data_IF_505376864828
#
_entry.id   IF_505376864828
#
_cell.length_a   1.000
_cell.length_b   1.000
_cell.length_c   1.000
_cell.angle_alpha   90.00
_cell.angle_beta   90.00
_cell.angle_gamma   90.00
#
_symmetry.space_group_name_H-M   'P 1'
#
loop_
_entity.id
_entity.type
_entity.pdbx_description
1 polymer ?
#
# COMPACT_ATOMS: atom_id res chain seq x y z
N UNK A 1 25.72 -6.98 1.37
CA UNK A 1 25.96 -6.06 2.33
C UNK A 1 24.87 -4.94 2.24
N UNK A 2 25.67 -4.13 1.01
CA UNK A 2 24.74 -3.39 1.30
C UNK A 2 23.34 -3.11 0.54
N UNK A 3 23.03 -4.08 -0.58
CA UNK A 3 21.68 -4.70 -0.83
C UNK A 3 20.46 -4.53 0.11
N UNK A 4 21.21 -5.54 1.55
CA UNK A 4 20.71 -5.86 2.57
C UNK A 4 20.39 -4.30 3.32
N UNK A 5 21.46 -3.48 3.35
CA UNK A 5 21.00 -1.96 4.21
C UNK A 5 19.97 -1.18 3.67
N UNK A 6 20.29 -1.55 2.05
CA UNK A 6 19.31 -0.06 1.07
C UNK A 6 17.58 -1.06 1.60
N UNK A 7 17.47 -2.12 1.47
CA UNK A 7 16.75 -2.46 0.95
C UNK A 7 16.07 -2.57 2.89
N UNK A 8 16.39 -2.79 3.59
CA UNK A 8 16.13 -2.03 5.62
C UNK A 8 15.92 -0.74 5.17
N UNK A 9 16.71 -0.06 4.45
CA UNK A 9 16.13 1.62 4.80
C UNK A 9 14.87 1.78 3.58
N UNK A 10 14.74 1.39 2.64
CA UNK A 10 13.57 1.08 2.12
C UNK A 10 12.29 0.76 2.67
N UNK A 11 12.60 -0.35 3.04
CA UNK A 11 11.26 -0.94 3.98
C UNK A 11 10.84 0.32 5.07
N UNK A 12 11.83 0.67 6.00
CA UNK A 12 11.42 1.83 6.71
C UNK A 12 10.89 3.04 6.28
N UNK A 13 11.33 3.48 5.07
CA UNK A 13 10.92 4.92 4.53
C UNK A 13 9.26 4.20 3.83
N UNK A 14 9.05 2.85 3.87
CA UNK A 14 8.18 2.99 2.98
C UNK A 14 7.27 2.62 3.98
N UNK A 15 7.37 1.79 5.67
CA UNK A 15 6.64 1.90 6.57
C UNK A 15 6.28 3.08 7.41
N UNK A 16 7.28 3.92 6.82
CA UNK A 16 7.01 5.02 7.70
C UNK A 16 6.05 6.37 6.89
N UNK A 17 5.86 5.68 6.28
CA UNK A 17 5.09 6.65 4.48
C UNK A 17 3.81 6.41 4.87
N UNK A 18 3.90 4.71 4.87
CA UNK A 18 2.15 4.32 5.01
C UNK A 18 1.73 4.74 6.77
N UNK A 19 2.37 4.68 7.66
CA UNK A 19 1.56 5.04 8.97
C UNK A 19 1.46 6.55 8.87
N UNK A 20 2.25 7.50 7.95
CA UNK A 20 1.77 8.81 8.14
C UNK A 20 0.77 9.12 7.50
N UNK A 21 0.69 8.71 6.26
CA UNK A 21 -0.49 8.73 5.22
C UNK A 21 -1.66 7.91 6.10
N UNK A 22 -2.11 7.27 6.96
CA UNK A 22 -3.14 6.74 7.13
C UNK A 22 -3.09 7.51 8.54
N UNK A 23 -2.63 7.91 9.30
CA UNK A 23 -2.88 8.97 10.04
C UNK A 23 -3.39 10.44 9.56
N UNK A 24 -3.27 10.54 8.80
CA UNK A 24 -3.27 11.97 8.12
C UNK A 24 -4.84 11.88 7.67
N UNK A 25 -5.34 10.43 6.93
CA UNK A 25 -6.53 10.43 6.18
C UNK A 25 -7.42 10.09 7.41
N UNK A 26 -6.96 9.47 8.79
CA UNK A 26 -8.06 9.23 9.91
C UNK A 26 -8.32 10.90 10.20
N UNK A 27 -7.30 11.61 10.56
CA UNK A 27 -7.60 12.29 11.11
C UNK A 27 -8.27 13.42 10.13
N UNK A 28 -8.38 13.30 8.75
CA UNK A 28 -8.64 13.96 7.89
C UNK A 28 -10.26 13.75 7.57
N UNK A 29 -10.59 12.48 8.36
CA UNK A 29 -11.97 11.96 8.33
C UNK A 29 -12.69 12.31 9.72
N UNK A 30 -12.15 12.50 10.82
CA UNK A 30 -12.47 12.43 12.49
C UNK A 30 -13.03 14.00 12.17
N UNK A 31 -12.35 14.70 11.28
CA UNK A 31 -12.91 16.37 11.43
C UNK A 31 -14.02 16.29 10.36
N UNK A 32 -13.98 15.89 9.45
CA UNK A 32 -15.46 15.85 8.86
C UNK A 32 -16.66 15.50 9.56
N UNK A 33 -16.41 15.01 10.25
CA UNK A 33 -17.62 14.55 11.56
C UNK A 33 -18.35 12.89 11.27
N UNK A 34 -19.08 12.65 11.93
CA UNK A 34 -19.35 11.41 11.89
C UNK A 34 -20.47 10.84 10.69
N UNK A 35 -20.73 11.84 10.19
CA UNK A 35 -21.71 11.51 9.09
C UNK A 35 -20.52 11.11 7.79
N UNK A 36 -19.62 11.67 7.78
CA UNK A 36 -18.46 11.04 6.79
C UNK A 36 -18.32 10.25 7.13
N UNK A 37 -17.61 9.87 8.38
CA UNK A 37 -16.76 8.73 8.51
C UNK A 37 -17.64 7.26 8.60
N UNK A 38 -18.90 7.45 8.32
CA UNK A 38 -19.70 6.61 8.23
C UNK A 38 -20.55 6.07 7.02
N UNK A 39 -20.40 7.29 6.13
CA UNK A 39 -20.70 7.22 4.84
C UNK A 39 -19.18 6.78 4.02
N UNK A 40 -18.16 7.23 4.51
CA UNK A 40 -16.78 6.16 4.25
C UNK A 40 -16.37 5.44 4.64
N UNK A 41 -16.83 4.50 5.24
CA UNK A 41 -17.07 3.17 6.41
C UNK A 41 -15.79 2.11 5.50
N UNK A 42 -16.17 1.66 4.05
CA UNK A 42 -15.73 1.10 3.02
C UNK A 42 -14.55 1.39 3.07
N UNK A 43 -14.39 2.86 2.66
CA UNK A 43 -12.88 3.28 1.80
C UNK A 43 -12.27 2.93 3.39
N UNK A 44 -12.62 3.48 4.26
CA UNK A 44 -11.50 3.79 5.41
C UNK A 44 -11.27 2.50 5.83
N UNK A 45 -11.85 1.07 6.01
CA UNK A 45 -11.81 -0.39 6.47
C UNK A 45 -11.08 -0.79 5.27
N UNK A 46 -11.05 -0.39 4.06
CA UNK A 46 -10.21 -0.91 3.29
C UNK A 46 -8.57 -0.22 2.77
N UNK A 47 -8.70 0.96 3.67
CA UNK A 47 -7.31 1.75 3.54
C UNK A 47 -6.81 0.62 4.59
N UNK A 48 -7.26 0.85 5.85
CA UNK A 48 -6.34 0.21 7.31
C UNK A 48 -6.58 -1.37 6.57
N UNK A 49 -7.10 -2.29 6.13
CA UNK A 49 -6.58 -3.34 5.51
C UNK A 49 -5.41 -3.37 4.75
N UNK A 50 -5.46 -2.39 3.51
CA UNK A 50 -4.23 -2.12 2.61
C UNK A 50 -3.20 -1.60 3.37
N UNK A 51 -3.42 -1.09 4.32
CA UNK A 51 -1.85 -0.59 5.07
C UNK A 51 -1.55 -1.89 5.51
N UNK A 52 -2.10 -2.41 6.78
CA UNK A 52 -1.93 -3.54 7.01
C UNK A 52 -1.41 -4.78 6.19
N UNK A 53 -1.81 -5.04 5.21
CA UNK A 53 -1.31 -5.92 4.21
C UNK A 53 0.50 -5.46 3.70
N UNK A 54 0.47 -4.35 3.08
CA UNK A 54 1.47 -4.08 2.72
C UNK A 54 2.63 -4.08 3.83
N UNK A 55 2.27 -3.49 5.10
CA UNK A 55 3.16 -4.09 6.30
C UNK A 55 4.07 -5.57 6.20
N UNK A 56 3.00 -6.43 6.12
CA UNK A 56 3.21 -8.11 5.89
C UNK A 56 4.07 -8.15 4.93
N UNK A 57 3.82 -7.55 3.79
CA UNK A 57 4.32 -8.00 2.53
C UNK A 57 5.72 -6.98 2.29
N UNK A 58 5.69 -6.30 2.83
CA UNK A 58 7.36 -5.10 2.45
C UNK A 58 8.60 -6.00 2.67
N UNK A 59 8.78 -6.98 3.34
CA UNK A 59 9.99 -7.64 3.44
C UNK A 59 10.06 -8.23 2.41
N UNK A 60 9.50 -8.75 1.40
CA UNK A 60 9.53 -10.13 0.13
C UNK A 60 9.76 -8.72 -0.90
N UNK A 61 9.33 -7.86 -0.75
CA UNK A 61 9.35 -6.85 -1.89
C UNK A 61 10.81 -6.83 -2.79
N UNK A 62 11.24 -6.52 -3.62
CA UNK A 62 12.41 -6.04 -4.15
C UNK A 62 12.95 -4.88 -3.88
N UNK A 63 13.93 -4.42 -3.75
CA UNK A 63 14.10 -2.76 -3.55
C UNK A 63 13.62 -2.24 -4.99
N UNK A 64 13.56 -2.51 -6.39
CA UNK A 64 13.39 -1.98 -7.28
C UNK A 64 11.44 -1.65 -6.84
N UNK A 65 10.88 -2.97 -6.12
CA UNK A 65 9.54 -2.53 -6.05
C UNK A 65 9.19 -1.29 -5.02
N UNK A 66 10.27 -1.75 -3.87
CA UNK A 66 10.24 -0.56 -2.77
C UNK A 66 9.97 0.43 -2.86
N UNK A 67 11.26 0.59 -3.44
CA UNK A 67 11.71 2.43 -4.48
C UNK A 67 10.81 2.74 -5.28
N UNK A 68 9.82 2.14 -5.91
CA UNK A 68 8.59 2.42 -6.96
C UNK A 68 7.78 2.66 -5.63
N UNK A 69 7.38 2.07 -5.34
CA UNK A 69 5.87 2.11 -4.14
C UNK A 69 6.30 3.39 -3.74
N UNK A 70 7.80 3.70 -2.72
CA UNK A 70 8.25 4.88 -1.76
C UNK A 70 7.75 6.37 -2.19
N UNK A 71 8.02 6.17 -3.69
CA UNK A 71 8.33 7.64 -4.49
C UNK A 71 6.75 7.76 -4.97
N UNK A 72 5.53 6.95 -4.69
CA UNK A 72 4.21 7.11 -5.16
C UNK A 72 3.93 8.18 -3.93
N UNK A 73 3.04 8.89 -4.21
CA UNK A 73 2.89 10.27 -3.76
C UNK A 73 1.84 9.90 -2.64
N UNK A 74 0.71 8.96 -3.21
CA UNK A 74 0.07 8.45 -1.83
C UNK A 74 -0.04 7.05 -1.79
N UNK A 75 0.34 6.19 -0.96
CA UNK A 75 0.52 4.83 -1.38
C UNK A 75 -0.66 4.40 -1.08
N UNK A 76 -1.35 4.28 0.04
CA UNK A 76 -2.53 3.95 0.47
C UNK A 76 -3.79 4.38 -0.66
N UNK A 77 -4.26 5.40 -1.08
CA UNK A 77 -5.02 5.68 -2.28
C UNK A 77 -4.74 4.96 -3.86
N UNK A 78 -3.52 4.92 -3.80
CA UNK A 78 -2.94 4.13 -5.17
C UNK A 78 -3.43 2.71 -4.98
N UNK A 79 -2.87 2.57 -4.13
CA UNK A 79 -3.42 0.69 -4.33
C UNK A 79 -5.25 0.54 -3.67
N UNK A 80 -5.47 1.63 -3.30
CA UNK A 80 -6.89 1.61 -2.97
C UNK A 80 -7.68 1.70 -4.39
N UNK A 81 -7.24 2.68 -5.18
CA UNK A 81 -8.15 2.69 -6.63
C UNK A 81 -7.65 1.88 -7.44
N UNK A 82 -6.63 1.03 -7.24
CA UNK A 82 -6.46 -0.08 -7.96
C UNK A 82 -6.93 -1.54 -7.61
N UNK A 83 -7.51 -1.56 -6.57
CA UNK A 83 -8.32 -2.43 -5.51
C UNK A 83 -9.53 -2.28 -6.24
N UNK A 84 -10.11 -1.45 -6.75
CA UNK A 84 -11.45 -0.61 -7.08
C UNK A 84 -11.57 -1.13 -8.18
N UNK A 85 -10.64 -0.87 -8.75
CA UNK A 85 -10.73 -2.04 -10.14
C UNK A 85 -10.81 -3.22 -10.31
N UNK A 86 -10.80 -4.07 -9.41
CA UNK A 86 -10.77 -5.15 -9.55
C UNK A 86 -12.03 -5.84 -8.77
N UNK A 87 -12.58 -6.84 -9.72
CA UNK A 87 -14.05 -7.04 -9.58
C UNK A 87 -14.33 -8.14 -8.16
N UNK A 88 -15.08 -8.29 -7.81
CA UNK A 88 -15.11 -8.93 -6.64
C UNK A 88 -14.50 -8.88 -5.63
N UNK A 89 -14.88 -7.54 -5.13
CA UNK A 89 -13.29 -6.93 -4.10
C UNK A 89 -13.96 -7.73 -2.69
N UNK A 90 -13.66 -8.81 -2.48
CA UNK A 90 -13.52 -9.61 -0.99
C UNK A 90 -12.64 -9.92 -0.67
N UNK A 91 -12.43 -9.10 1.06
CA UNK A 91 -11.34 -9.07 1.56
C UNK A 91 -10.03 -10.15 1.28
N UNK A 92 -10.18 -11.36 1.17
CA UNK A 92 -9.38 -12.97 1.09
C UNK A 92 -8.91 -12.43 -0.02
N UNK A 93 -9.15 -11.74 -1.11
CA UNK A 93 -8.65 -11.44 -2.52
C UNK A 93 -7.79 -10.05 -2.95
N UNK A 94 -8.07 -9.55 -1.49
CA UNK A 94 -7.09 -8.29 -0.97
C UNK A 94 -6.11 -8.29 -1.52
N UNK A 95 -5.38 -9.42 -0.19
CA UNK A 95 -4.08 -9.71 0.02
C UNK A 95 -3.11 -10.19 -2.02
N UNK A 96 -4.03 -10.92 -2.43
CA UNK A 96 -3.43 -11.38 -3.65
C UNK A 96 -3.54 -10.27 -4.59
N UNK A 97 -4.68 -9.65 -4.75
CA UNK A 97 -4.28 -8.23 -5.49
C UNK A 97 -3.68 -7.40 -5.34
N UNK A 98 -3.16 -7.12 -3.73
CA UNK A 98 -1.63 -6.37 -3.82
C UNK A 98 -0.40 -7.16 -3.77
N UNK A 99 -0.58 -8.15 -4.35
CA UNK A 99 0.75 -8.92 -4.89
C UNK A 99 0.59 -8.49 -6.47
N UNK A 100 -0.73 -8.78 -7.20
CA UNK A 100 -0.80 -8.37 -8.71
C UNK A 100 -0.42 -7.22 -9.04
N UNK A 101 -1.17 -6.48 -8.12
CA UNK A 101 -0.55 -4.68 -8.26
C UNK A 101 0.89 -4.26 -8.55
N UNK A 102 1.61 -4.80 -7.16
CA UNK A 102 2.79 -4.84 -6.77
C UNK A 102 4.19 -5.23 -8.14
N UNK A 103 3.26 -6.40 -8.81
CA UNK A 103 4.05 -7.11 -9.86
C UNK A 103 4.00 -6.36 -11.33
N UNK A 104 2.43 -5.92 -11.15
CA UNK A 104 1.84 -5.36 -12.62
C UNK A 104 2.62 -3.29 -12.73
N UNK A 105 2.63 -3.10 -11.89
CA UNK A 105 2.85 -1.61 -11.72
C UNK A 105 4.21 -1.13 -11.03
N UNK A 106 4.87 -2.33 -10.10
CA UNK A 106 6.59 -1.83 -9.72
C UNK A 106 7.09 -3.30 -10.40
N UNK A 107 6.98 -4.20 -11.23
CA UNK A 107 7.76 -4.97 -11.98
C UNK A 107 7.77 -6.06 -10.90
N UNK A 108 8.58 -7.15 -12.16
CA UNK A 108 8.91 -8.68 -10.87
C UNK A 108 10.10 -9.11 -11.26
N UNK A 109 10.77 -9.87 -10.32
CA UNK A 109 11.67 -10.48 -10.57
C UNK A 109 12.69 -10.56 -11.69
N UNK A 110 11.79 -11.02 -12.17
CA UNK A 110 12.70 -11.16 -13.85
C UNK A 110 12.49 -9.92 -14.81
N UNK A 111 12.20 -9.00 -14.66
CA UNK A 111 11.97 -7.97 -15.08
C UNK A 111 13.74 -7.25 -14.91
N UNK A 112 14.07 -7.13 -13.78
CA UNK A 112 15.47 -6.53 -13.39
C UNK A 112 16.26 -7.37 -14.22
N UNK A 113 16.08 -8.80 -14.63
CA UNK A 113 17.16 -9.28 -15.52
C UNK A 113 17.29 -9.43 -16.77
N UNK A 114 16.49 -8.44 -17.64
CA UNK A 114 16.36 -7.81 -18.85
C UNK A 114 17.43 -6.59 -19.41
#
# INVERSE_FOLDING_TARGET
>A
MEYAKIKERLIQRVSEKLTKELNLYKEKMLLKGTKEVFDHAYEIDSYINIYEILLTKIEYFTPAQLWGIVVVPNILSFFYERWLDVEDSRAEEMESAIDEITKTEFGTKQKLVC
#
